data_IF_996653828384
#
_entry.id   IF_996653828384
#
_cell.length_a   1.000
_cell.length_b   1.000
_cell.length_c   1.000
_cell.angle_alpha   90.00
_cell.angle_beta   90.00
_cell.angle_gamma   90.00
#
_symmetry.space_group_name_H-M   'P 1'
#
loop_
_entity.id
_entity.type
_entity.pdbx_description
1 polymer ?
#
# COMPACT_ATOMS: atom_id res chain seq x y z
N UNK A 1 -14.82 5.29 24.49
CA UNK A 1 -13.67 4.89 24.26
C UNK A 1 -12.48 5.60 24.54
N UNK A 2 -11.76 4.78 25.94
CA UNK A 2 -10.82 5.35 26.11
C UNK A 2 -9.51 5.02 25.17
N UNK A 3 -8.88 6.33 24.59
CA UNK A 3 -8.15 5.72 23.62
C UNK A 3 -6.51 5.03 24.73
N UNK A 4 -6.47 3.71 24.75
CA UNK A 4 -5.53 3.31 25.62
C UNK A 4 -4.37 3.69 25.45
N UNK A 5 -3.76 3.81 26.52
CA UNK A 5 -2.53 5.01 27.08
C UNK A 5 -1.60 4.28 26.09
N UNK A 6 -1.03 3.20 25.30
CA UNK A 6 -0.08 2.43 24.92
C UNK A 6 0.00 3.24 23.16
N UNK A 7 -1.14 3.78 22.81
CA UNK A 7 -0.70 4.78 21.65
C UNK A 7 -0.50 6.34 21.99
N UNK A 8 -0.82 6.52 22.98
CA UNK A 8 -0.03 7.77 23.75
C UNK A 8 1.56 7.31 24.03
N UNK A 9 2.38 7.19 23.53
CA UNK A 9 4.04 7.87 23.42
C UNK A 9 4.34 8.58 24.59
N UNK A 10 5.13 8.94 25.01
CA UNK A 10 5.82 9.97 26.09
C UNK A 10 5.91 11.17 24.29
N UNK A 11 5.32 11.95 24.69
CA UNK A 11 5.47 13.24 23.70
C UNK A 11 6.46 13.32 22.87
N UNK A 12 7.96 12.53 23.52
CA UNK A 12 8.84 12.63 22.36
C UNK A 12 8.73 11.76 21.19
N UNK A 13 7.92 10.64 21.46
CA UNK A 13 7.81 9.29 20.59
C UNK A 13 6.50 10.20 19.47
N UNK A 14 6.16 11.06 19.47
CA UNK A 14 5.15 11.42 18.52
C UNK A 14 5.29 12.51 17.84
N UNK A 15 6.14 13.35 17.84
CA UNK A 15 6.76 14.57 17.85
C UNK A 15 6.46 15.02 16.07
N UNK A 16 7.44 13.68 15.11
CA UNK A 16 7.11 13.10 13.65
C UNK A 16 5.94 12.45 13.12
N UNK A 17 4.76 12.17 13.94
CA UNK A 17 4.16 11.45 13.44
C UNK A 17 3.07 12.09 13.06
N UNK A 18 2.30 11.55 12.27
CA UNK A 18 0.58 11.96 12.30
C UNK A 18 -0.47 10.54 12.46
N UNK A 19 -1.55 11.09 13.43
CA UNK A 19 -2.20 10.03 13.78
C UNK A 19 -3.20 10.38 12.86
N UNK A 20 -4.04 9.19 12.13
CA UNK A 20 -4.59 9.07 10.90
C UNK A 20 -6.02 7.81 11.51
N UNK A 21 -6.85 8.54 11.34
CA UNK A 21 -8.26 7.66 11.03
C UNK A 21 -8.54 7.13 10.07
N UNK A 22 -8.45 5.25 10.65
CA UNK A 22 -8.18 4.64 9.07
C UNK A 22 -9.86 4.75 8.77
N UNK A 23 -9.94 4.70 6.85
CA UNK A 23 -11.62 4.88 6.65
C UNK A 23 -11.55 3.91 5.80
N UNK A 24 -10.52 3.17 5.50
CA UNK A 24 -10.78 2.04 4.24
C UNK A 24 -9.59 1.34 4.34
N UNK A 25 -9.50 -0.02 4.31
CA UNK A 25 -8.56 -1.13 4.22
C UNK A 25 -8.89 -2.10 3.04
N UNK A 26 -8.00 -2.38 2.09
CA UNK A 26 -7.57 -2.65 1.33
C UNK A 26 -7.40 -5.19 1.91
N UNK A 27 -7.88 -5.81 1.32
CA UNK A 27 -7.38 -7.46 2.06
C UNK A 27 -6.77 -7.76 0.99
N UNK A 28 -5.22 -8.17 1.21
CA UNK A 28 -4.10 -8.16 0.21
C UNK A 28 -4.47 -10.17 0.38
N UNK A 29 -4.19 -10.90 -0.83
CA UNK A 29 -3.78 -12.01 -0.31
C UNK A 29 -2.64 -12.45 0.51
N UNK A 30 -1.68 -11.67 1.13
CA UNK A 30 -0.93 -12.27 2.14
C UNK A 30 -1.36 -11.66 3.24
N UNK A 31 -2.31 -11.04 3.37
CA UNK A 31 -3.27 -10.97 4.62
C UNK A 31 -4.13 -12.27 5.13
N UNK A 32 -4.73 -13.28 3.79
CA UNK A 32 -5.41 -14.30 4.10
C UNK A 32 -3.76 -15.15 4.52
N UNK A 33 -3.19 -15.41 3.79
CA UNK A 33 -1.94 -15.97 4.50
C UNK A 33 -1.45 -16.15 5.11
N UNK A 34 -1.09 -14.56 6.18
CA UNK A 34 -1.26 -14.34 7.44
C UNK A 34 -2.36 -15.22 8.37
N UNK A 35 -3.46 -14.86 7.94
CA UNK A 35 -4.58 -15.75 8.44
C UNK A 35 -4.31 -17.17 8.85
N UNK A 36 -4.03 -17.71 8.18
CA UNK A 36 -3.74 -19.25 7.67
C UNK A 36 -2.99 -19.67 8.31
N UNK A 37 -1.50 -18.65 9.27
CA UNK A 37 -0.64 -19.27 9.49
C UNK A 37 0.73 -20.08 8.35
N UNK A 38 0.32 -19.14 7.31
CA UNK A 38 1.08 -19.91 6.24
C UNK A 38 1.86 -18.78 5.77
N UNK A 39 2.64 -17.54 6.56
CA UNK A 39 2.99 -16.16 5.73
C UNK A 39 4.51 -16.60 6.08
N UNK A 40 5.84 -16.74 5.59
CA UNK A 40 6.79 -17.19 5.92
C UNK A 40 7.57 -16.43 6.78
N UNK A 41 7.39 -14.99 7.27
CA UNK A 41 7.93 -14.04 7.87
C UNK A 41 7.48 -13.11 8.89
N UNK A 42 6.47 -14.34 9.10
CA UNK A 42 5.41 -13.14 10.36
C UNK A 42 5.45 -13.60 11.45
N UNK A 43 5.31 -13.12 12.80
CA UNK A 43 5.77 -13.55 14.03
C UNK A 43 4.33 -13.30 14.53
N UNK A 44 3.51 -13.96 15.32
CA UNK A 44 2.32 -14.06 15.80
C UNK A 44 2.24 -13.67 17.38
N UNK A 45 1.22 -12.88 17.98
CA UNK A 45 0.12 -12.32 16.67
C UNK A 45 0.31 -11.12 16.57
N UNK A 46 0.12 -10.37 16.22
CA UNK A 46 0.23 -9.65 14.74
C UNK A 46 -1.10 -9.02 14.41
N UNK A 47 -1.47 -7.71 14.52
CA UNK A 47 -2.25 -6.46 13.85
C UNK A 47 -1.67 -6.50 12.38
N UNK A 48 -3.13 -7.11 11.26
CA UNK A 48 -2.84 -6.71 9.89
C UNK A 48 -3.53 -5.76 9.09
N UNK A 49 -2.81 -5.61 8.08
CA UNK A 49 -3.40 -4.39 7.08
C UNK A 49 -2.11 -3.51 6.48
N UNK A 50 -2.10 -3.46 5.40
CA UNK A 50 -1.20 -2.29 5.06
C UNK A 50 -1.44 -1.79 3.61
N UNK A 51 -2.81 -1.90 2.98
CA UNK A 51 -3.69 -1.60 1.81
C UNK A 51 -4.34 -0.44 2.33
N UNK A 52 -4.36 1.08 2.69
CA UNK A 52 -5.01 1.67 3.46
C UNK A 52 -5.08 3.11 3.08
N UNK A 53 -6.77 4.06 3.36
CA UNK A 53 -6.72 5.08 3.12
C UNK A 53 -7.49 5.75 4.24
N UNK A 54 -7.20 7.01 4.84
CA UNK A 54 -7.58 7.53 6.05
C UNK A 54 -7.45 9.24 6.16
N UNK A 55 -7.52 9.48 7.27
CA UNK A 55 -7.86 10.92 7.87
C UNK A 55 -7.13 11.29 8.39
N UNK A 56 -6.39 12.64 8.11
CA UNK A 56 -5.37 13.24 9.30
C UNK A 56 -5.82 13.63 10.59
N UNK A 57 -6.02 12.89 11.58
CA UNK A 57 -7.20 13.58 12.84
C UNK A 57 -5.98 14.39 13.99
N UNK A 58 -4.70 13.82 13.59
CA UNK A 58 -3.40 14.81 14.62
C UNK A 58 -2.13 14.73 14.07
N UNK A 59 -1.70 15.71 14.22
CA UNK A 59 -0.51 16.20 13.92
C UNK A 59 0.74 16.02 15.40
N UNK A 60 1.68 15.50 14.58
CA UNK A 60 3.16 15.80 15.78
C UNK A 60 3.66 16.85 15.59
N UNK A 61 4.25 17.96 16.95
CA UNK A 61 4.40 19.27 16.81
C UNK A 61 5.18 19.47 15.72
N UNK A 62 6.15 18.23 15.37
CA UNK A 62 7.80 18.76 14.26
C UNK A 62 6.97 18.85 13.30
N UNK A 63 5.82 18.27 12.75
CA UNK A 63 5.19 17.85 11.26
C UNK A 63 4.49 18.83 10.89
N UNK A 64 4.95 19.75 9.96
CA UNK A 64 4.33 21.22 9.42
C UNK A 64 3.83 21.07 7.87
N UNK A 65 3.88 19.39 7.63
CA UNK A 65 3.29 19.11 5.58
C UNK A 65 2.02 18.83 5.54
N UNK A 66 1.77 18.07 6.58
CA UNK A 66 -0.04 18.17 7.00
C UNK A 66 -0.84 18.38 7.48
N UNK A 67 -1.95 18.96 7.73
CA UNK A 67 -3.29 19.54 8.15
C UNK A 67 -4.10 18.44 8.53
N UNK A 68 -4.59 18.84 10.11
CA UNK A 68 -6.24 17.79 10.36
C UNK A 68 -6.83 17.75 9.34
N UNK A 69 -7.83 16.90 8.64
CA UNK A 69 -9.03 16.68 7.81
C UNK A 69 -7.99 16.09 6.54
N UNK A 70 -6.81 16.49 6.39
CA UNK A 70 -5.76 15.79 4.67
C UNK A 70 -6.21 14.16 4.45
N UNK A 71 -6.88 13.74 3.70
CA UNK A 71 -6.87 12.52 3.36
C UNK A 71 -5.79 12.17 2.65
N UNK A 72 -5.36 10.55 3.60
CA UNK A 72 -3.83 10.09 3.11
C UNK A 72 -4.05 8.28 2.66
N UNK A 73 -2.89 8.13 2.11
CA UNK A 73 -2.64 6.77 2.00
C UNK A 73 -1.32 6.45 2.77
N UNK A 74 -1.18 5.55 3.52
CA UNK A 74 0.38 4.81 4.23
C UNK A 74 1.02 4.11 3.59
N UNK A 75 2.48 4.35 3.27
CA UNK A 75 3.46 3.54 2.57
C UNK A 75 4.04 2.97 3.94
N UNK A 76 3.51 1.63 3.75
CA UNK A 76 3.58 -0.02 4.71
C UNK A 76 5.09 -0.75 4.79
N UNK A 77 6.32 -0.03 4.07
CA UNK A 77 7.76 -0.63 3.64
C UNK A 77 8.34 0.44 5.15
N UNK A 78 8.94 -0.29 6.02
CA UNK A 78 9.84 -0.08 6.71
C UNK A 78 11.18 -0.23 6.52
N UNK A 79 12.43 0.29 6.39
CA UNK A 79 13.66 0.25 5.82
C UNK A 79 14.59 1.14 7.16
N UNK A 80 15.71 0.23 6.93
CA UNK A 80 17.22 0.76 7.82
C UNK A 80 17.39 1.97 7.19
N UNK A 81 17.15 2.26 5.94
CA UNK A 81 17.93 3.83 5.63
C UNK A 81 19.52 3.77 5.50
N UNK A 82 20.18 2.66 5.99
CA UNK A 82 21.60 2.92 6.16
C UNK A 82 22.46 1.73 5.01
N UNK A 83 21.65 0.18 5.02
CA UNK A 83 22.31 -0.29 4.02
C UNK A 83 22.22 0.32 2.72
N UNK A 84 23.33 -0.64 1.76
CA UNK A 84 23.45 -0.30 0.51
C UNK A 84 22.11 0.03 -0.27
N UNK A 85 21.86 -0.78 -0.67
CA UNK A 85 20.15 -0.85 -1.52
C UNK A 85 19.49 0.55 -1.01
N UNK A 86 19.40 0.93 -0.16
CA UNK A 86 18.40 2.11 0.75
C UNK A 86 19.29 3.58 0.74
N UNK A 87 20.42 3.84 1.11
CA UNK A 87 21.75 4.70 0.34
C UNK A 87 21.71 4.62 -0.89
N UNK A 88 21.12 4.30 -2.05
CA UNK A 88 21.32 4.12 -3.59
C UNK A 88 19.83 4.03 -4.36
N UNK A 89 18.80 4.86 -3.21
CA UNK A 89 17.33 4.55 -3.51
C UNK A 89 16.29 4.06 -3.75
N UNK A 90 16.98 2.09 -3.56
CA UNK A 90 16.52 1.23 -3.57
C UNK A 90 15.91 0.66 -2.48
N UNK A 91 15.04 1.30 -1.53
CA UNK A 91 14.97 1.36 0.00
C UNK A 91 13.66 0.21 -0.18
N UNK A 92 13.39 -0.73 -1.48
CA UNK A 92 12.53 -1.70 -1.50
C UNK A 92 13.23 -3.11 -1.63
N UNK A 93 14.31 -2.18 -1.60
CA UNK A 93 15.37 -3.90 -1.59
C UNK A 93 16.43 -3.51 -0.45
N UNK A 94 15.78 -2.96 0.86
CA UNK A 94 16.49 -2.88 1.93
C UNK A 94 16.56 -4.55 2.55
N UNK A 95 18.14 -4.36 3.45
CA UNK A 95 18.53 -5.88 3.90
C UNK A 95 17.70 -6.27 5.15
N UNK A 96 17.30 -5.21 5.85
CA UNK A 96 15.89 -5.54 6.90
C UNK A 96 14.74 -5.10 6.48
N UNK A 97 14.40 -5.03 4.97
CA UNK A 97 12.92 -4.48 5.03
C UNK A 97 12.02 -5.20 6.01
N UNK A 98 11.01 -4.12 6.70
CA UNK A 98 10.07 -4.87 7.23
C UNK A 98 8.51 -4.04 6.43
N UNK A 99 7.40 -4.76 7.08
CA UNK A 99 6.13 -4.15 6.12
C UNK A 99 5.42 -4.21 6.94
N UNK A 100 4.36 -3.30 7.64
CA UNK A 100 3.31 -3.24 8.46
C UNK A 100 2.12 -4.58 7.95
N UNK A 101 1.77 -4.89 9.36
CA UNK A 101 0.88 -5.80 9.08
C UNK A 101 1.44 -7.71 8.74
N UNK A 102 2.81 -7.36 8.43
CA UNK A 102 3.76 -8.79 8.79
C UNK A 102 4.70 -8.89 9.92
N UNK A 103 5.72 -8.21 9.75
CA UNK A 103 6.75 -8.21 10.71
C UNK A 103 6.74 -6.77 12.00
N UNK A 104 6.08 -5.71 11.70
CA UNK A 104 5.58 -4.91 12.33
C UNK A 104 3.72 -4.76 12.23
N UNK A 105 3.08 -3.91 13.81
CA UNK A 105 1.88 -3.84 13.67
C UNK A 105 1.48 -3.33 12.61
N UNK A 106 0.63 -3.31 12.03
CA UNK A 106 -0.43 -2.92 10.86
C UNK A 106 -1.47 -2.29 11.47
N UNK A 107 -2.28 -1.94 10.30
CA UNK A 107 -2.98 -0.28 9.94
C UNK A 107 -4.48 -0.99 10.11
N UNK A 108 -4.97 -2.58 10.32
CA UNK A 108 -6.09 -2.63 10.92
C UNK A 108 -6.73 -2.16 12.36
N UNK A 109 -7.00 -0.86 12.31
CA UNK A 109 -7.44 -0.59 13.58
C UNK A 109 -7.99 0.71 13.24
N UNK A 110 -9.08 1.10 13.97
CA UNK A 110 -9.56 2.63 14.15
C UNK A 110 -8.56 4.11 13.56
N UNK A 111 -7.68 4.01 14.90
CA UNK A 111 -6.93 5.08 14.66
C UNK A 111 -5.37 4.20 14.30
N UNK A 112 -3.99 4.71 13.54
CA UNK A 112 -2.96 4.58 13.31
C UNK A 112 -2.03 5.92 13.36
N UNK A 113 -0.70 5.59 14.48
CA UNK A 113 0.10 6.65 14.70
C UNK A 113 1.01 6.16 14.00
N UNK A 114 1.94 7.20 12.85
CA UNK A 114 2.58 6.39 11.95
C UNK A 114 3.21 7.70 11.25
N UNK A 115 4.85 7.46 11.17
CA UNK A 115 5.91 8.61 10.69
C UNK A 115 5.04 9.35 9.83
N UNK A 116 5.09 10.77 9.82
CA UNK A 116 5.16 11.82 8.81
C UNK A 116 5.62 11.39 7.51
N UNK A 117 6.78 10.91 7.17
CA UNK A 117 7.79 10.08 6.06
C UNK A 117 7.05 9.27 5.30
N UNK A 118 6.01 8.42 6.18
CA UNK A 118 5.49 7.31 5.61
C UNK A 118 3.81 7.79 5.28
N UNK A 119 3.42 8.71 5.21
CA UNK A 119 2.01 9.55 4.59
C UNK A 119 1.95 10.13 3.90
N UNK A 120 1.46 9.69 2.55
CA UNK A 120 1.55 10.21 1.17
C UNK A 120 0.02 11.04 1.24
N UNK A 121 -0.08 12.31 0.89
CA UNK A 121 -1.59 12.79 0.47
C UNK A 121 -2.08 12.14 -0.40
N UNK A 122 -3.63 12.45 -0.79
CA UNK A 122 -4.32 11.67 -2.17
C UNK A 122 -5.27 12.96 -2.06
N UNK A 123 -5.61 13.15 -3.51
CA UNK A 123 -6.54 14.26 -4.21
C UNK A 123 -7.68 14.34 -3.16
N UNK A 124 -8.28 15.34 -3.18
CA UNK A 124 -9.77 15.55 -2.07
C UNK A 124 -10.87 14.57 -2.87
N UNK A 125 -10.82 14.87 -4.45
CA UNK A 125 -11.96 14.55 -5.29
C UNK A 125 -11.39 12.79 -5.42
N UNK A 126 -10.87 12.11 -4.51
CA UNK A 126 -10.37 10.87 -4.91
C UNK A 126 -11.20 9.87 -3.55
N UNK A 127 -11.93 8.98 -4.17
CA UNK A 127 -12.43 7.98 -2.64
C UNK A 127 -11.49 7.48 -1.80
N UNK A 128 -12.04 7.13 -0.24
CA UNK A 128 -11.24 6.52 0.17
C UNK A 128 -10.64 5.15 -0.20
N UNK A 129 -12.20 4.33 -1.02
CA UNK A 129 -11.93 3.37 -1.27
C UNK A 129 -10.47 3.36 -2.68
N UNK A 130 -10.67 4.34 -3.62
CA UNK A 130 -10.03 4.51 -4.58
C UNK A 130 -7.91 4.73 -3.82
N UNK A 131 -8.11 5.43 -2.57
CA UNK A 131 -6.73 5.41 -1.95
C UNK A 131 -6.60 4.41 -1.31
N UNK A 132 -7.31 3.64 -0.79
CA UNK A 132 -6.85 2.35 -0.45
C UNK A 132 -6.21 0.95 -1.62
N UNK A 133 -6.60 1.89 -2.47
CA UNK A 133 -5.56 0.88 -3.82
C UNK A 133 -4.71 1.60 -4.26
N UNK A 134 -4.27 2.85 -3.39
CA UNK A 134 -2.87 3.11 -4.21
C UNK A 134 -1.75 1.99 -4.21
N UNK A 135 -1.79 1.51 -3.06
CA UNK A 135 -0.74 0.62 -2.23
C UNK A 135 -0.54 -0.38 -3.23
N UNK A 136 -1.34 -1.32 -4.13
CA UNK A 136 -1.33 -2.17 -4.73
C UNK A 136 -1.31 -1.99 -5.97
N UNK A 137 -1.67 -0.19 -6.60
CA UNK A 137 -1.37 -0.13 -7.63
C UNK A 137 -0.12 0.21 -7.67
N UNK A 138 0.88 0.83 -6.53
CA UNK A 138 2.13 1.20 -7.22
C UNK A 138 2.90 -0.28 -7.16
N UNK A 139 2.66 -1.27 -6.46
CA UNK A 139 3.04 -2.51 -6.77
C UNK A 139 3.24 -3.17 -8.47
N UNK A 140 1.84 -2.94 -9.32
CA UNK A 140 1.65 -2.88 -10.51
C UNK A 140 2.26 -2.08 -11.49
N UNK A 141 2.46 -1.12 -10.99
CA UNK A 141 3.23 0.29 -11.62
C UNK A 141 4.24 0.04 -11.41
N UNK A 142 5.15 -0.19 -10.42
CA UNK A 142 6.93 -0.75 -10.58
C UNK A 142 6.81 -1.75 -10.92
N UNK A 143 5.92 -2.90 -11.29
CA UNK A 143 6.22 -3.95 -12.41
C UNK A 143 6.27 -3.68 -13.90
N UNK A 144 5.20 -3.15 -14.10
CA UNK A 144 5.65 -1.96 -15.39
C UNK A 144 6.33 -1.60 -15.85
N UNK A 145 7.12 -0.94 -14.92
CA UNK A 145 8.42 0.32 -15.17
C UNK A 145 8.97 -0.61 -14.84
N UNK A 146 9.68 -1.90 -14.57
CA UNK A 146 10.83 -2.67 -15.13
C UNK A 146 11.03 -3.35 -16.02
N UNK A 147 9.98 -3.32 -17.23
CA UNK A 147 10.05 -4.02 -18.44
C UNK A 147 10.52 -2.46 -19.29
N UNK A 148 10.65 -1.21 -19.01
CA UNK A 148 10.85 0.00 -19.49
C UNK A 148 9.79 0.70 -19.99
N UNK A 149 9.70 1.58 -21.18
CA UNK A 149 8.66 1.90 -21.98
C UNK A 149 8.01 0.79 -22.77
N UNK A 150 6.65 0.74 -22.30
CA UNK A 150 5.50 0.13 -22.98
C UNK A 150 4.47 0.82 -23.97
N UNK A 151 4.84 2.56 -24.25
CA UNK A 151 3.98 2.76 -25.18
C UNK A 151 4.04 2.41 -26.88
N UNK A 152 2.84 1.72 -27.25
CA UNK A 152 2.81 1.13 -28.21
C UNK A 152 3.24 -0.25 -28.24
N UNK A 153 3.59 -1.04 -27.11
CA UNK A 153 3.57 -2.33 -27.09
C UNK A 153 2.33 -3.09 -26.96
N UNK A 154 2.71 -4.43 -27.56
CA UNK A 154 1.71 -5.44 -27.26
C UNK A 154 1.76 -6.58 -25.90
N UNK A 155 1.04 -6.14 -24.83
CA UNK A 155 1.33 -7.04 -23.44
C UNK A 155 0.40 -7.91 -23.30
N UNK A 156 1.05 -8.49 -22.53
CA UNK A 156 0.51 -9.95 -22.15
C UNK A 156 0.39 -10.39 -20.50
N UNK A 157 -0.08 -10.16 -19.79
CA UNK A 157 -0.31 -10.45 -18.47
C UNK A 157 -0.92 -11.93 -18.56
N UNK A 158 0.11 -12.53 -17.46
CA UNK A 158 -0.56 -14.47 -17.14
C UNK A 158 -1.20 -14.38 -15.74
N UNK A 159 -2.04 -14.06 -15.25
CA UNK A 159 -3.17 -13.80 -14.18
C UNK A 159 -3.93 -12.89 -13.18
N UNK A 160 -5.17 -13.18 -13.75
CA UNK A 160 -5.93 -12.34 -13.80
C UNK A 160 -6.58 -11.83 -11.76
N UNK A 161 -5.68 -11.99 -11.18
CA UNK A 161 -5.85 -12.02 -9.76
C UNK A 161 -5.77 -10.34 -9.80
N UNK A 162 -5.85 -9.65 -8.63
CA UNK A 162 -5.97 -8.21 -7.92
C UNK A 162 -4.98 -7.51 -8.38
N UNK A 163 -3.35 -8.20 -8.63
CA UNK A 163 -2.18 -7.63 -9.07
C UNK A 163 -2.07 -7.79 -10.49
N UNK A 164 -2.15 -8.82 -10.94
CA UNK A 164 -2.43 -8.83 -12.59
C UNK A 164 -3.50 -8.14 -13.03
N UNK A 165 -4.43 -8.18 -12.76
CA UNK A 165 -5.31 -6.68 -13.21
C UNK A 165 -5.02 -5.55 -12.85
N UNK A 166 -4.37 -5.14 -11.95
CA UNK A 166 -3.77 -3.79 -11.62
C UNK A 166 -2.62 -3.76 -13.04
N UNK A 167 -1.55 -4.69 -13.19
CA UNK A 167 -0.78 -4.82 -13.87
C UNK A 167 -1.45 -4.54 -15.41
N UNK A 168 -2.53 -5.32 -15.48
CA UNK A 168 -2.67 -5.24 -17.13
C UNK A 168 -3.50 -3.29 -17.18
N UNK A 169 -4.13 -2.81 -16.07
CA UNK A 169 -4.45 -1.52 -16.29
C UNK A 169 -3.49 -0.43 -16.31
N UNK A 170 -2.13 -0.70 -15.70
CA UNK A 170 -1.42 0.20 -15.14
C UNK A 170 -0.32 0.03 -17.09
N UNK A 171 -0.24 -0.91 -17.72
CA UNK A 171 -0.09 -0.69 -18.69
C UNK A 171 -0.73 -0.03 -19.97
N UNK A 172 -2.10 -0.62 -20.06
CA UNK A 172 -3.07 0.18 -20.98
C UNK A 172 -3.04 1.93 -20.20
N UNK A 173 -2.74 2.36 -19.61
CA UNK A 173 -2.67 3.64 -18.47
C UNK A 173 -1.90 4.21 -19.39
N UNK A 174 -0.01 3.62 -19.19
CA UNK A 174 1.21 4.13 -19.83
C UNK A 174 0.95 3.92 -21.32
N UNK A 175 0.49 3.48 -21.99
CA UNK A 175 0.47 3.80 -23.47
C UNK A 175 0.38 2.07 -24.32
N UNK A 176 0.59 1.52 -23.51
CA UNK A 176 0.74 -0.08 -24.31
C UNK A 176 -0.72 -0.14 -25.47
N UNK A 177 -0.35 -0.45 -26.50
CA UNK A 177 -1.45 -0.77 -27.76
C UNK A 177 -2.19 -2.09 -28.12
N UNK A 178 -1.77 -2.42 -26.56
CA UNK A 178 -2.86 -4.14 -26.65
C UNK A 178 -2.54 -4.62 -25.25
N UNK A 179 -3.68 -4.89 -24.75
CA UNK A 179 -3.02 -5.97 -22.91
C UNK A 179 -4.30 -6.98 -22.95
N UNK A 180 -3.16 -7.65 -23.12
CA UNK A 180 -4.06 -9.20 -23.37
C UNK A 180 -4.02 -9.72 -21.84
N UNK A 181 -5.28 -10.44 -21.11
CA UNK A 181 -5.08 -11.18 -19.86
C UNK A 181 -5.23 -12.50 -19.93
N UNK A 182 -4.91 -13.06 -19.21
CA UNK A 182 -5.03 -15.05 -19.12
C UNK A 182 -5.25 -15.17 -17.42
N UNK A 183 -6.29 -16.00 -17.27
CA UNK A 183 -6.82 -16.81 -16.20
C UNK A 183 -7.21 -17.98 -16.04
N UNK A 184 -7.27 -18.91 -14.80
CA UNK A 184 -8.31 -20.26 -15.51
C UNK A 184 -9.42 -19.95 -14.73
N UNK A 185 -9.89 -19.10 -14.41
CA UNK A 185 -10.85 -18.24 -13.86
C UNK A 185 -11.57 -17.44 -14.39
N UNK A 186 -12.51 -17.89 -14.81
CA UNK A 186 -13.83 -16.99 -15.46
C UNK A 186 -13.73 -15.98 -14.60
N UNK A 187 -14.21 -15.90 -13.34
CA UNK A 187 -14.99 -14.93 -12.64
C UNK A 187 -13.47 -14.06 -12.53
N UNK A 188 -12.71 -13.74 -12.93
CA UNK A 188 -11.36 -13.14 -12.92
C UNK A 188 -11.28 -12.52 -14.08
N UNK A 189 -11.35 -13.47 -15.18
CA UNK A 189 -11.22 -12.98 -16.32
C UNK A 189 -12.76 -11.67 -17.02
N UNK A 190 -13.93 -12.35 -16.31
CA UNK A 190 -14.89 -11.20 -16.21
C UNK A 190 -14.88 -9.89 -15.16
N UNK A 191 -13.93 -10.08 -14.31
CA UNK A 191 -13.52 -8.99 -13.54
C UNK A 191 -12.88 -8.32 -14.26
N UNK A 192 -11.60 -8.78 -15.12
CA UNK A 192 -10.79 -7.66 -15.53
C UNK A 192 -11.64 -6.96 -16.88
N UNK A 193 -12.73 -7.78 -17.50
CA UNK A 193 -13.29 -7.28 -18.48
C UNK A 193 -13.88 -6.06 -18.05
N UNK A 194 -14.73 -5.98 -17.31
CA UNK A 194 -15.48 -4.71 -16.32
C UNK A 194 -14.24 -3.60 -16.05
N UNK A 195 -13.30 -3.75 -16.26
CA UNK A 195 -12.09 -2.97 -16.03
C UNK A 195 -11.48 -2.48 -17.09
N UNK A 196 -12.10 -3.21 -18.20
CA UNK A 196 -11.60 -2.48 -19.84
C UNK A 196 -10.68 -3.47 -20.46
N UNK A 197 -10.00 -4.53 -19.81
CA UNK A 197 -8.77 -5.31 -19.91
C UNK A 197 -9.58 -6.36 -21.44
N UNK A 198 -8.85 -6.49 -22.20
CA UNK A 198 -9.38 -7.35 -23.02
C UNK A 198 -9.01 -9.11 -22.91
#
# INVERSE_FOLDING_TARGET
>A
YEMTSSLVGSEMCIRDRVLVKIMNIGICGSDIHVYHGKHPFTSYPVTQGHEVSGEVVKLGKDVTVFHEGQKVTIEPQVYCGECYPCRHGKYNLCEELKVMGFQTTGTASEYFAVDASKVTPIPEEMSYEEGAMIEPLAVAVHGVKQVGDVKGMNIAVLGAGPIGNLVAQAAKGMGAAKVMITDVSDLRLDKAKECGID
#
